data_IF_348338105072
#
_entry.id   IF_348338105072
#
_cell.length_a   1.000
_cell.length_b   1.000
_cell.length_c   1.000
_cell.angle_alpha   90.00
_cell.angle_beta   90.00
_cell.angle_gamma   90.00
#
_symmetry.space_group_name_H-M   'P 1'
#
loop_
_entity.id
_entity.type
_entity.pdbx_description
1 polymer ?
#
# COMPACT_ATOMS: atom_id res chain seq x y z
N UNK A 1 7.15 22.20 -1.73
CA UNK A 1 7.26 21.43 -0.45
C UNK A 1 5.83 21.22 0.29
N UNK A 2 5.28 21.80 0.06
CA UNK A 2 3.91 22.09 0.58
C UNK A 2 2.91 21.04 -0.61
N UNK A 3 3.13 20.94 -1.35
CA UNK A 3 2.18 19.89 -2.19
C UNK A 3 2.80 18.21 -1.82
N UNK A 4 3.87 17.68 -1.43
CA UNK A 4 4.47 16.85 -0.85
C UNK A 4 3.51 16.50 0.33
N UNK A 5 3.65 17.32 1.22
CA UNK A 5 3.40 17.05 2.66
C UNK A 5 1.43 16.88 2.48
N UNK A 6 0.86 17.71 1.65
CA UNK A 6 -0.72 17.25 1.29
C UNK A 6 -0.79 16.24 0.93
N UNK A 7 -0.30 15.73 -0.10
CA UNK A 7 -0.25 14.29 -0.66
C UNK A 7 0.04 13.22 0.25
N UNK A 8 0.98 13.62 1.51
CA UNK A 8 1.38 12.59 2.14
C UNK A 8 0.39 12.46 3.08
N UNK A 9 0.04 13.52 3.48
CA UNK A 9 -1.59 13.20 4.59
C UNK A 9 -2.39 12.77 4.47
N UNK A 10 -2.59 13.31 2.93
CA UNK A 10 -4.60 12.29 2.22
C UNK A 10 -3.73 10.85 2.36
N UNK A 11 -2.99 10.81 1.06
CA UNK A 11 -2.60 9.77 1.20
C UNK A 11 -2.67 8.13 2.33
N UNK A 12 -1.94 9.14 3.38
CA UNK A 12 -1.57 8.26 4.87
C UNK A 12 -3.34 7.99 5.31
N UNK A 13 -3.70 8.76 5.03
CA UNK A 13 -5.62 8.84 5.78
C UNK A 13 -6.12 7.63 5.05
N UNK A 14 -6.19 8.10 3.89
CA UNK A 14 -6.95 6.86 3.16
C UNK A 14 -6.22 5.79 2.67
N UNK A 15 -5.26 5.18 2.59
CA UNK A 15 -4.52 4.43 3.02
C UNK A 15 -4.61 3.37 4.34
N UNK A 16 -4.64 4.35 5.49
CA UNK A 16 -4.45 3.47 6.65
C UNK A 16 -6.27 2.99 7.11
N UNK A 17 -7.36 3.58 6.02
CA UNK A 17 -8.32 3.43 6.72
C UNK A 17 -9.17 1.95 5.77
N UNK A 18 -8.21 2.14 4.18
CA UNK A 18 -8.31 0.82 3.65
C UNK A 18 -7.54 -0.58 4.47
N UNK A 19 -6.00 -0.15 4.91
CA UNK A 19 -5.41 -1.36 5.48
C UNK A 19 -5.88 -1.47 6.51
N UNK A 20 -6.78 -0.46 7.34
CA UNK A 20 -7.62 -0.89 9.01
C UNK A 20 -8.21 -1.96 8.30
N UNK A 21 -9.28 -1.59 7.49
CA UNK A 21 -10.54 -2.45 7.17
C UNK A 21 -9.53 -3.79 6.93
N UNK A 22 -8.76 -3.83 6.09
CA UNK A 22 -8.73 -5.15 5.68
C UNK A 22 -7.80 -6.39 6.58
N UNK A 23 -7.11 -5.14 7.84
CA UNK A 23 -6.34 -6.15 8.94
C UNK A 23 -7.12 -6.32 10.18
N UNK A 24 -8.76 -5.84 9.68
CA UNK A 24 -9.45 -5.96 11.18
C UNK A 24 -10.82 -6.59 10.54
N UNK A 25 -11.21 -7.02 9.13
CA UNK A 25 -12.00 -7.78 8.74
C UNK A 25 -11.32 -8.87 7.80
N UNK A 26 -10.51 -8.46 6.96
CA UNK A 26 -10.03 -9.78 6.07
C UNK A 26 -8.97 -10.59 6.69
N UNK A 27 -7.76 -9.79 6.84
CA UNK A 27 -6.56 -10.39 7.15
C UNK A 27 -6.16 -11.26 8.43
N UNK A 28 -7.25 -10.70 9.24
CA UNK A 28 -7.37 -11.30 10.66
C UNK A 28 -7.59 -12.50 11.11
N UNK A 29 -8.76 -12.98 10.07
CA UNK A 29 -8.89 -14.46 10.16
C UNK A 29 -7.66 -15.52 8.95
N UNK A 30 -7.36 -14.60 7.82
CA UNK A 30 -6.70 -15.23 6.58
C UNK A 30 -4.82 -15.56 6.89
N UNK A 31 -4.83 -14.59 8.00
CA UNK A 31 -3.31 -14.59 8.97
C UNK A 31 -3.09 -15.86 9.62
N UNK A 32 -3.89 -15.81 10.32
CA UNK A 32 -4.66 -16.72 11.07
C UNK A 32 -4.24 -18.30 10.87
N UNK A 33 -5.51 -18.54 9.82
CA UNK A 33 -5.07 -19.68 9.49
C UNK A 33 -3.87 -19.96 8.62
N UNK A 34 -3.21 -19.26 7.95
CA UNK A 34 -2.38 -19.76 7.08
C UNK A 34 -0.89 -19.55 7.98
N UNK A 35 -0.76 -18.44 8.68
CA UNK A 35 0.54 -18.56 9.18
C UNK A 35 0.60 -18.37 10.85
N UNK A 36 -0.69 -18.19 11.26
CA UNK A 36 -1.03 -18.37 13.05
C UNK A 36 0.56 -19.09 13.90
N UNK A 37 1.33 -20.06 13.37
CA UNK A 37 2.23 -20.14 14.12
C UNK A 37 2.77 -19.42 14.03
N UNK A 38 3.19 -18.49 13.17
CA UNK A 38 4.62 -17.59 12.90
C UNK A 38 4.15 -15.86 13.63
N UNK A 39 3.37 -16.35 13.87
CA UNK A 39 2.70 -14.48 14.65
C UNK A 39 3.15 -14.60 15.98
N UNK A 40 3.74 -13.75 16.57
CA UNK A 40 3.90 -13.31 17.62
C UNK A 40 3.21 -11.82 18.02
N UNK A 41 3.74 -11.04 19.37
CA UNK A 41 3.35 -9.77 19.28
C UNK A 41 3.55 -8.85 18.63
N UNK A 42 2.66 -8.02 17.99
CA UNK A 42 2.97 -7.23 16.99
C UNK A 42 3.79 -5.69 17.42
N UNK A 43 4.56 -5.76 16.85
CA UNK A 43 5.87 -4.69 16.65
C UNK A 43 5.14 -3.57 16.01
N UNK A 44 4.78 -2.35 16.61
CA UNK A 44 4.19 -1.24 15.92
C UNK A 44 5.26 -0.43 15.47
N UNK A 45 6.92 -0.15 15.95
CA UNK A 45 7.70 0.38 15.78
C UNK A 45 7.97 0.25 14.43
N UNK A 46 8.54 -1.19 14.12
CA UNK A 46 8.59 -1.42 12.12
C UNK A 46 7.43 -0.92 11.41
N UNK A 47 6.35 -1.33 11.94
CA UNK A 47 4.60 -1.18 10.95
C UNK A 47 4.85 0.49 10.55
N UNK A 48 5.41 1.27 11.69
CA UNK A 48 5.59 2.92 11.57
C UNK A 48 6.16 3.02 10.60
N UNK A 49 7.19 2.68 10.61
CA UNK A 49 8.57 3.21 9.92
C UNK A 49 8.58 2.48 8.41
N UNK A 50 7.72 1.41 8.07
CA UNK A 50 7.41 0.85 7.00
C UNK A 50 6.08 1.70 6.20
N UNK A 51 5.44 1.96 7.00
CA UNK A 51 3.68 3.06 6.42
C UNK A 51 4.56 4.11 5.81
N UNK A 52 5.53 4.90 7.15
CA UNK A 52 6.52 6.01 6.41
C UNK A 52 6.94 6.13 5.10
N UNK A 53 7.73 4.85 5.01
CA UNK A 53 8.37 4.95 3.71
C UNK A 53 7.92 4.80 2.59
N UNK A 54 6.38 3.71 2.56
CA UNK A 54 6.03 3.36 1.65
C UNK A 54 5.38 4.58 0.90
N UNK A 55 4.27 5.53 2.00
CA UNK A 55 3.80 6.82 1.72
C UNK A 55 4.67 7.61 0.50
N UNK A 56 6.33 7.57 1.23
CA UNK A 56 6.49 8.54 1.18
C UNK A 56 7.06 8.47 -0.42
N UNK A 57 6.87 6.48 -0.78
CA UNK A 57 7.36 5.97 -1.94
C UNK A 57 6.35 6.27 -2.88
N UNK A 58 4.99 6.26 -2.41
CA UNK A 58 3.92 6.61 -3.24
C UNK A 58 3.20 8.00 -3.53
N UNK A 59 4.47 8.80 -2.94
CA UNK A 59 3.94 10.40 -3.21
C UNK A 59 4.74 10.58 -4.17
N UNK A 60 6.50 10.22 -3.81
CA UNK A 60 7.32 10.66 -4.94
C UNK A 60 7.36 10.17 -6.63
N UNK A 61 6.90 8.91 -6.28
CA UNK A 61 7.08 7.87 -7.96
C UNK A 61 5.64 7.65 -8.13
N UNK A 62 4.53 7.72 -7.66
CA UNK A 62 3.45 7.89 -7.95
C UNK A 62 2.04 9.04 -8.35
N UNK A 63 2.29 9.53 -6.85
CA UNK A 63 1.43 11.10 -6.77
C UNK A 63 1.99 12.08 -7.81
N UNK A 64 3.05 12.53 -7.52
CA UNK A 64 4.19 13.47 -7.75
C UNK A 64 3.55 13.93 -9.44
N UNK A 65 4.66 12.47 -9.78
CA UNK A 65 4.69 12.39 -11.75
C UNK A 65 2.87 12.25 -12.08
N UNK A 66 2.45 11.64 -11.36
CA UNK A 66 0.94 11.33 -12.24
C UNK A 66 0.09 12.85 -12.13
N UNK A 67 0.40 13.58 -11.21
CA UNK A 67 -0.24 14.37 -11.29
C UNK A 67 0.16 16.03 -12.24
N UNK A 68 1.41 16.20 -12.01
CA UNK A 68 2.19 16.51 -12.83
C UNK A 68 2.04 15.97 -14.36
N UNK A 69 1.92 14.88 -14.81
CA UNK A 69 1.46 14.31 -16.03
C UNK A 69 -0.38 15.09 -16.59
N UNK A 70 -1.31 15.30 -15.14
CA UNK A 70 -2.59 15.27 -15.24
C UNK A 70 -2.90 13.74 -16.29
N UNK A 71 -2.48 12.63 -15.58
CA UNK A 71 -2.87 11.32 -15.96
C UNK A 71 -3.50 10.81 -15.17
N UNK A 72 -4.62 10.54 -14.59
CA UNK A 72 -5.08 8.99 -14.05
C UNK A 72 -3.76 7.98 -14.63
N UNK A 73 -4.48 7.52 -16.01
CA UNK A 73 -3.92 6.17 -16.32
C UNK A 73 -2.72 6.16 -15.72
N UNK A 74 -1.57 6.89 -15.85
CA UNK A 74 -0.39 7.16 -14.89
C UNK A 74 -0.26 6.48 -13.54
N UNK A 75 -1.41 7.25 -12.97
CA UNK A 75 -1.60 7.98 -11.82
C UNK A 75 -1.66 5.84 -11.04
N UNK A 76 -2.55 5.92 -11.95
CA UNK A 76 -3.47 3.98 -11.58
C UNK A 76 -1.96 2.97 -11.79
N UNK A 77 -1.49 3.14 -12.79
CA UNK A 77 -0.89 2.21 -13.75
C UNK A 77 0.82 2.40 -12.49
N UNK A 78 1.25 3.30 -12.19
CA UNK A 78 2.28 3.19 -11.77
C UNK A 78 2.25 2.81 -9.59
N UNK A 79 1.04 3.40 -9.55
CA UNK A 79 0.53 2.89 -8.23
C UNK A 79 0.43 1.33 -8.11
N UNK A 80 -0.14 0.61 -8.81
CA UNK A 80 -0.47 -0.47 -9.21
C UNK A 80 0.91 -1.36 -9.08
N UNK A 81 1.60 -0.83 -9.77
CA UNK A 81 3.29 -1.88 -10.19
C UNK A 81 3.94 -1.15 -8.80
N UNK A 82 3.51 0.25 -8.38
CA UNK A 82 4.44 0.36 -7.33
C UNK A 82 4.07 -0.51 -6.12
N UNK A 83 2.87 -0.72 -5.37
CA UNK A 83 2.12 -1.71 -5.06
C UNK A 83 2.33 -3.00 -4.65
N UNK A 84 2.52 -3.62 -6.54
CA UNK A 84 2.98 -5.11 -6.67
C UNK A 84 4.49 -4.76 -6.30
N UNK A 85 5.44 -4.09 -6.31
CA UNK A 85 6.81 -4.28 -5.63
C UNK A 85 6.87 -4.23 -4.81
N UNK A 86 6.37 -3.49 -3.72
CA UNK A 86 6.13 -3.21 -2.51
C UNK A 86 5.62 -5.18 -1.87
N UNK A 87 4.99 -5.13 -1.78
CA UNK A 87 3.98 -6.30 -1.51
C UNK A 87 5.17 -7.59 -1.70
N UNK A 88 5.50 -7.37 -2.93
CA UNK A 88 6.48 -8.89 -3.58
C UNK A 88 7.43 -9.07 -3.69
N UNK A 89 7.88 -7.87 -2.91
CA UNK A 89 9.35 -7.23 -1.82
C UNK A 89 9.38 -8.50 -0.59
N UNK A 90 8.10 -8.23 -0.27
CA UNK A 90 7.70 -8.89 1.07
C UNK A 90 7.32 -10.46 1.08
N UNK A 91 6.36 -10.65 0.24
CA UNK A 91 6.06 -12.11 0.37
C UNK A 91 6.66 -13.10 -0.62
N UNK A 92 7.20 -12.75 -1.66
CA UNK A 92 7.88 -13.71 -2.47
C UNK A 92 9.29 -14.02 -2.07
N UNK A 93 9.84 -12.89 -1.37
CA UNK A 93 11.10 -12.92 -0.08
C UNK A 93 10.74 -14.02 0.76
N UNK A 94 9.44 -13.93 1.51
CA UNK A 94 9.30 -15.13 2.46
C UNK A 94 8.91 -16.52 1.57
N UNK A 95 8.03 -16.48 0.68
CA UNK A 95 7.74 -17.75 0.02
C UNK A 95 9.44 -18.21 -0.54
N UNK A 96 10.10 -17.79 -0.55
CA UNK A 96 11.75 -17.97 -1.15
C UNK A 96 12.17 -18.26 0.77
N UNK A 97 12.07 -18.28 1.01
CA UNK A 97 13.01 -18.07 2.56
C UNK A 97 12.25 -18.84 3.66
N UNK A 98 11.15 -18.52 3.88
CA UNK A 98 10.04 -19.36 5.17
C UNK A 98 9.81 -20.32 4.68
N UNK A 99 10.13 -21.72 5.28
CA UNK A 99 9.44 -23.42 5.36
C UNK A 99 7.89 -22.81 5.41
N UNK A 100 7.18 -23.42 4.67
CA UNK A 100 5.56 -23.95 4.81
C UNK A 100 5.01 -22.05 4.71
N UNK A 101 5.61 -21.05 3.92
CA UNK A 101 4.84 -19.77 3.79
C UNK A 101 3.84 -20.25 2.50
N UNK A 102 2.53 -20.13 3.17
CA UNK A 102 1.88 -20.58 2.18
C UNK A 102 1.13 -19.72 0.77
N UNK A 103 1.46 -19.72 -0.48
CA UNK A 103 1.60 -19.72 -1.63
C UNK A 103 0.28 -18.84 -2.42
N UNK A 104 -1.02 -19.61 -1.19
CA UNK A 104 -2.82 -19.02 -1.33
C UNK A 104 -2.12 -17.32 -1.11
N UNK A 105 -2.23 -17.45 0.63
CA UNK A 105 -2.03 -16.19 0.89
C UNK A 105 -0.89 -15.41 0.27
N UNK A 106 0.13 -15.71 -0.15
CA UNK A 106 1.00 -14.67 -0.82
C UNK A 106 0.85 -13.79 -2.60
N UNK A 107 -0.50 -14.49 -2.84
CA UNK A 107 -1.03 -14.67 -3.95
C UNK A 107 -2.15 -13.27 -3.57
N UNK A 108 -3.09 -13.47 -2.50
CA UNK A 108 -3.97 -12.64 -1.80
C UNK A 108 -3.75 -11.49 -1.74
N UNK A 109 -1.86 -11.00 -0.89
CA UNK A 109 -1.58 -10.31 -0.46
C UNK A 109 -0.79 -9.43 -1.52
N UNK A 110 -0.66 -10.28 -2.61
CA UNK A 110 0.30 -9.36 -4.46
C UNK A 110 -1.06 -8.43 -4.72
N UNK A 111 -2.44 -9.14 -4.46
CA UNK A 111 -3.68 -8.68 -5.45
C UNK A 111 -3.91 -7.71 -4.38
N UNK A 112 -3.83 -7.92 -3.21
CA UNK A 112 -4.68 -6.53 -2.31
C UNK A 112 -3.52 -5.80 -2.21
N UNK A 113 -2.35 -5.74 -2.34
CA UNK A 113 -1.29 -4.15 -2.33
C UNK A 113 -1.47 -4.01 -3.73
N UNK A 114 -1.55 -4.51 -4.79
CA UNK A 114 -1.43 -3.87 -6.03
C UNK A 114 -2.83 -2.99 -6.19
N UNK A 115 -3.90 -3.29 -5.72
CA UNK A 115 -5.22 -3.32 -5.18
C UNK A 115 -4.78 -1.74 -4.81
N UNK A 116 -4.99 -2.03 -3.53
CA UNK A 116 -4.85 -1.22 -2.30
C UNK A 116 -4.06 -0.08 -2.86
N UNK A 117 -2.72 -0.34 -3.30
CA UNK A 117 -2.47 1.45 -4.20
C UNK A 117 -2.91 1.89 -4.83
N UNK A 118 -2.92 1.33 -6.18
CA UNK A 118 -3.75 1.94 -7.35
C UNK A 118 -5.16 2.61 -6.62
N UNK A 119 -5.84 1.98 -6.07
CA UNK A 119 -7.19 3.32 -5.84
C UNK A 119 -6.77 3.74 -4.68
N UNK A 120 -5.98 4.00 -3.83
CA UNK A 120 -5.61 5.01 -3.02
C UNK A 120 -4.88 6.33 -3.61
N UNK A 121 -4.24 5.75 -4.87
CA UNK A 121 -3.42 6.23 -5.72
C UNK A 121 -4.32 7.61 -6.56
N UNK A 122 -5.65 6.53 -7.13
CA UNK A 122 -7.04 7.21 -8.12
C UNK A 122 -7.24 8.10 -7.05
N UNK A 123 -7.64 8.03 -5.93
CA UNK A 123 -8.33 8.59 -4.72
C UNK A 123 -7.78 10.16 -4.75
N UNK A 124 -6.26 9.83 -4.49
CA UNK A 124 -5.77 11.31 -3.87
C UNK A 124 -5.55 11.53 -5.44
N UNK A 125 -5.26 11.53 -6.05
CA UNK A 125 -5.69 12.40 -7.70
C UNK A 125 -6.57 13.18 -7.92
N UNK A 126 -7.77 12.10 -7.76
CA UNK A 126 -9.13 12.93 -7.91
C UNK A 126 -8.75 14.56 -6.54
N UNK A 127 -8.91 13.81 -5.52
CA UNK A 127 -8.83 14.81 -4.26
C UNK A 127 -8.31 16.04 -4.83
N UNK A 128 -6.85 15.52 -5.33
CA UNK A 128 -6.20 17.08 -5.75
C UNK A 128 -6.39 18.01 -6.64
N UNK A 129 -7.07 17.32 -7.39
CA UNK A 129 -7.44 18.21 -9.00
C UNK A 129 -8.95 18.83 -8.46
N UNK A 130 -9.79 18.30 -7.59
CA UNK A 130 -11.61 18.67 -6.93
C UNK A 130 -11.37 19.62 -6.52
N UNK A 131 -10.41 19.34 -5.24
CA UNK A 131 -10.14 19.84 -3.61
C UNK A 131 -9.01 20.87 -3.59
N UNK A 132 -7.96 20.45 -3.94
CA UNK A 132 -6.93 20.83 -3.60
C UNK A 132 -5.84 21.89 -4.43
N UNK A 133 -6.89 21.79 -5.65
CA UNK A 133 -6.52 22.72 -6.90
C UNK A 133 -6.19 24.38 -6.15
N UNK A 134 -5.05 24.53 -6.66
CA UNK A 134 -4.34 25.91 -6.38
C UNK A 134 -2.94 26.00 -5.67
#
# INVERSE_FOLDING_TARGET
>A
MNQFLKLFGISAVIFLMFDLFWLLVVSKNLYQTFIGELLGDVKVTPAIIFYFVYLVGVVFFVLIPGIDKQSIFYTISSGALFGFICYSTYDLTNLATIKNWPVTMTIIDLVWGTSVTAITSAIVYFINFNFLKG
#
